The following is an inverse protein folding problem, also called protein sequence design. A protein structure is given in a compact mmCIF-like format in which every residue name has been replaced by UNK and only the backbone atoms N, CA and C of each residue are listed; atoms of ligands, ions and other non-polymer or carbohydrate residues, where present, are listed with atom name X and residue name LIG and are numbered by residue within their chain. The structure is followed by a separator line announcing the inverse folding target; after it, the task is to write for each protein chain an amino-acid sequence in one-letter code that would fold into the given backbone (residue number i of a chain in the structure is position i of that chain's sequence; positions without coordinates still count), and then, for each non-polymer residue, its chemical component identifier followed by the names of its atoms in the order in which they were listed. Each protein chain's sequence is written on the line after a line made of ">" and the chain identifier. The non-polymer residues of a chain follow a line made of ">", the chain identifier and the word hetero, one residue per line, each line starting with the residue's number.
data_IF_456964190999
#
_entry.id   IF_456964190999
#
_cell.length_a   1.000
_cell.length_b   1.000
_cell.length_c   1.000
_cell.angle_alpha   90.00
_cell.angle_beta   90.00
_cell.angle_gamma   90.00
#
_symmetry.space_group_name_H-M   'P 1'
#
loop_
_entity.id
_entity.type
_entity.pdbx_description
1 polymer ?
2 non-polymer ?
3 water ?
#
# COMPACT_ATOMS: atom_id res chain seq x y z
N UNK A 23 8.45 -40.02 -4.85
CA UNK A 23 9.80 -39.39 -4.66
C UNK A 23 9.92 -38.08 -5.45
N UNK A 24 9.00 -37.79 -6.39
CA UNK A 24 8.76 -36.41 -6.90
C UNK A 24 8.17 -35.56 -5.76
N UNK A 25 7.19 -36.09 -5.02
CA UNK A 25 6.64 -35.37 -3.86
C UNK A 25 7.80 -35.01 -2.90
N UNK A 26 8.79 -35.86 -2.73
CA UNK A 26 9.88 -35.59 -1.77
C UNK A 26 10.78 -34.48 -2.34
N UNK A 27 10.97 -34.43 -3.65
CA UNK A 27 11.76 -33.36 -4.30
C UNK A 27 11.05 -32.00 -4.19
N UNK A 28 9.72 -32.00 -4.35
CA UNK A 28 8.84 -30.82 -4.16
C UNK A 28 8.99 -30.32 -2.71
N UNK A 29 9.02 -31.22 -1.73
CA UNK A 29 9.19 -30.85 -0.31
C UNK A 29 10.48 -30.03 -0.15
N UNK A 30 11.60 -30.49 -0.71
CA UNK A 30 12.90 -29.77 -0.58
C UNK A 30 12.81 -28.39 -1.28
N UNK A 31 12.22 -28.33 -2.46
CA UNK A 31 12.07 -27.07 -3.20
C UNK A 31 11.27 -26.10 -2.34
N UNK A 32 10.17 -26.57 -1.73
CA UNK A 32 9.24 -25.73 -0.95
C UNK A 32 9.87 -25.33 0.36
N UNK A 33 10.68 -26.19 0.94
CA UNK A 33 11.38 -25.92 2.20
C UNK A 33 12.28 -24.74 1.94
N UNK A 34 13.11 -24.81 0.92
CA UNK A 34 14.04 -23.68 0.55
C UNK A 34 13.22 -22.41 0.19
N UNK A 35 12.17 -22.54 -0.60
CA UNK A 35 11.32 -21.41 -1.01
C UNK A 35 10.77 -20.67 0.23
N UNK A 36 10.28 -21.40 1.24
CA UNK A 36 9.66 -20.83 2.44
C UNK A 36 10.76 -20.05 3.20
N UNK A 37 11.89 -20.68 3.44
CA UNK A 37 12.91 -20.01 4.30
C UNK A 37 13.50 -18.82 3.56
N UNK A 38 13.70 -18.94 2.26
CA UNK A 38 14.15 -17.82 1.40
C UNK A 38 13.16 -16.68 1.43
N UNK A 39 11.87 -16.98 1.29
CA UNK A 39 10.80 -15.99 1.41
C UNK A 39 10.93 -15.20 2.73
N UNK A 40 11.05 -15.91 3.82
CA UNK A 40 11.14 -15.28 5.16
C UNK A 40 12.37 -14.38 5.21
N UNK A 41 13.47 -14.84 4.67
CA UNK A 41 14.76 -14.08 4.71
C UNK A 41 14.68 -12.87 3.81
N UNK A 42 14.19 -13.02 2.57
CA UNK A 42 14.08 -11.89 1.65
C UNK A 42 13.17 -10.83 2.24
N UNK A 43 12.04 -11.23 2.84
CA UNK A 43 11.12 -10.35 3.56
C UNK A 43 11.84 -9.60 4.72
N UNK A 44 12.61 -10.28 5.54
CA UNK A 44 13.30 -9.60 6.68
C UNK A 44 14.43 -8.69 6.16
N UNK A 45 15.17 -9.00 5.10
CA UNK A 45 16.49 -8.36 4.81
C UNK A 45 16.51 -7.70 3.43
N UNK A 46 15.65 -8.09 2.50
CA UNK A 46 15.77 -7.66 1.09
C UNK A 46 16.80 -8.50 0.32
N UNK A 47 16.67 -8.47 -1.00
CA UNK A 47 17.53 -9.21 -1.95
C UNK A 47 19.00 -8.78 -1.78
N UNK A 48 19.27 -7.48 -1.67
CA UNK A 48 20.68 -6.97 -1.63
C UNK A 48 21.43 -7.47 -0.38
N UNK A 49 20.76 -7.58 0.76
CA UNK A 49 21.43 -7.99 2.03
C UNK A 49 21.21 -9.47 2.36
N UNK A 50 20.86 -10.33 1.40
CA UNK A 50 20.64 -11.77 1.70
C UNK A 50 21.63 -12.59 0.89
N UNK A 51 22.40 -13.43 1.53
CA UNK A 51 23.42 -14.22 0.81
C UNK A 51 22.91 -15.64 0.66
N UNK A 52 23.50 -16.36 -0.28
CA UNK A 52 23.23 -17.80 -0.51
C UNK A 52 23.60 -18.61 0.74
N UNK A 53 24.64 -18.20 1.47
CA UNK A 53 25.05 -18.93 2.68
C UNK A 53 23.92 -18.78 3.72
N UNK A 54 23.37 -17.56 3.90
CA UNK A 54 22.22 -17.40 4.79
C UNK A 54 21.08 -18.34 4.35
N UNK A 55 20.77 -18.40 3.06
CA UNK A 55 19.57 -19.20 2.63
C UNK A 55 19.82 -20.69 2.99
N UNK A 56 21.00 -21.16 2.66
CA UNK A 56 21.48 -22.54 2.97
C UNK A 56 21.41 -22.85 4.47
N UNK A 57 21.76 -21.88 5.29
CA UNK A 57 21.71 -22.10 6.75
C UNK A 57 20.27 -22.09 7.24
N UNK A 58 19.46 -21.10 6.84
CA UNK A 58 18.05 -21.05 7.29
C UNK A 58 17.34 -22.32 6.78
N UNK A 59 17.53 -22.70 5.52
CA UNK A 59 16.77 -23.82 4.90
C UNK A 59 17.39 -25.15 5.34
N UNK A 60 18.65 -25.12 5.81
CA UNK A 60 19.46 -26.32 6.20
C UNK A 60 19.55 -27.28 5.01
N UNK A 61 19.78 -26.70 3.85
CA UNK A 61 19.99 -27.42 2.59
C UNK A 61 21.25 -26.82 2.00
N UNK A 62 22.00 -27.60 1.22
CA UNK A 62 23.30 -27.14 0.68
C UNK A 62 23.09 -26.34 -0.60
N UNK A 63 24.16 -25.68 -1.00
CA UNK A 63 24.18 -24.82 -2.19
C UNK A 63 23.72 -25.64 -3.43
N UNK A 64 24.11 -26.91 -3.54
CA UNK A 64 23.77 -27.71 -4.73
C UNK A 64 22.26 -27.95 -4.78
N UNK A 65 21.61 -28.18 -3.63
CA UNK A 65 20.15 -28.40 -3.54
C UNK A 65 19.42 -27.10 -3.97
N UNK A 66 19.98 -25.97 -3.62
CA UNK A 66 19.35 -24.69 -3.99
C UNK A 66 19.45 -24.51 -5.50
N UNK A 67 20.65 -24.56 -6.02
CA UNK A 67 20.87 -24.38 -7.48
C UNK A 67 20.09 -25.45 -8.27
N UNK A 68 19.94 -26.67 -7.75
CA UNK A 68 19.20 -27.74 -8.41
C UNK A 68 17.77 -27.21 -8.67
N UNK A 69 17.13 -26.81 -7.63
CA UNK A 69 15.71 -26.43 -7.69
C UNK A 69 15.49 -25.07 -8.39
N UNK A 70 16.39 -24.10 -8.26
CA UNK A 70 16.08 -22.71 -8.66
C UNK A 70 17.08 -22.15 -9.63
N UNK A 71 18.10 -22.95 -9.94
CA UNK A 71 19.19 -22.61 -10.91
C UNK A 71 20.25 -21.80 -10.19
N UNK A 72 19.85 -20.66 -9.68
CA UNK A 72 20.78 -19.78 -8.91
C UNK A 72 19.96 -18.86 -7.99
N UNK A 73 20.63 -18.08 -7.17
CA UNK A 73 19.96 -17.17 -6.20
C UNK A 73 18.92 -16.25 -6.87
N UNK A 74 19.20 -15.75 -8.03
CA UNK A 74 18.31 -14.81 -8.74
C UNK A 74 17.06 -15.60 -9.17
N UNK A 75 17.23 -16.85 -9.60
CA UNK A 75 16.08 -17.73 -9.97
C UNK A 75 15.24 -18.06 -8.75
N UNK A 76 15.88 -18.15 -7.58
CA UNK A 76 15.16 -18.37 -6.31
C UNK A 76 14.39 -17.09 -5.93
N UNK A 77 15.00 -15.95 -6.10
CA UNK A 77 14.30 -14.68 -5.82
C UNK A 77 13.06 -14.57 -6.70
N UNK A 78 13.17 -14.86 -7.99
CA UNK A 78 12.00 -14.83 -8.87
C UNK A 78 10.90 -15.74 -8.30
N UNK A 79 11.25 -16.97 -7.91
CA UNK A 79 10.22 -17.94 -7.48
C UNK A 79 9.57 -17.40 -6.20
N UNK A 80 10.35 -16.80 -5.30
CA UNK A 80 9.83 -16.21 -4.06
C UNK A 80 8.79 -15.15 -4.43
N UNK A 81 9.09 -14.25 -5.34
CA UNK A 81 8.13 -13.14 -5.66
C UNK A 81 6.88 -13.74 -6.28
N UNK A 82 6.98 -14.74 -7.15
CA UNK A 82 5.78 -15.32 -7.86
C UNK A 82 4.95 -16.04 -6.80
N UNK A 83 5.60 -16.71 -5.85
CA UNK A 83 4.88 -17.46 -4.77
C UNK A 83 4.19 -16.38 -3.89
N UNK A 84 4.89 -15.30 -3.55
CA UNK A 84 4.33 -14.20 -2.72
C UNK A 84 3.04 -13.72 -3.33
N UNK A 85 3.04 -13.43 -4.62
CA UNK A 85 1.85 -12.91 -5.28
C UNK A 85 0.70 -13.95 -5.30
N UNK A 86 1.05 -15.22 -5.45
CA UNK A 86 0.08 -16.33 -5.52
C UNK A 86 -0.61 -16.49 -4.17
N UNK A 87 0.16 -16.27 -3.10
CA UNK A 87 -0.38 -16.40 -1.72
C UNK A 87 -1.39 -15.28 -1.45
N UNK A 88 -1.08 -14.05 -1.88
CA UNK A 88 -2.02 -12.91 -1.77
C UNK A 88 -3.39 -13.31 -2.35
N UNK A 89 -3.42 -13.70 -3.61
CA UNK A 89 -4.61 -14.24 -4.29
C UNK A 89 -4.18 -15.01 -5.50
N UNK A 90 -4.65 -16.23 -5.60
CA UNK A 90 -4.25 -17.10 -6.71
C UNK A 90 -4.99 -16.63 -7.95
N UNK A 91 -4.33 -16.59 -9.11
CA UNK A 91 -4.94 -16.25 -10.37
C UNK A 91 -6.09 -17.22 -10.65
N UNK A 92 -5.87 -18.52 -10.40
CA UNK A 92 -6.91 -19.56 -10.65
C UNK A 92 -8.19 -19.19 -9.87
N UNK A 93 -8.04 -18.80 -8.61
CA UNK A 93 -9.19 -18.45 -7.76
C UNK A 93 -9.96 -17.29 -8.40
N UNK A 94 -9.24 -16.26 -8.94
CA UNK A 94 -9.98 -15.17 -9.56
C UNK A 94 -10.68 -15.67 -10.82
N UNK A 95 -10.00 -16.44 -11.63
CA UNK A 95 -10.58 -16.99 -12.91
C UNK A 95 -11.83 -17.81 -12.55
N UNK A 96 -11.74 -18.70 -11.56
CA UNK A 96 -12.90 -19.55 -11.16
C UNK A 96 -14.06 -18.64 -10.73
N UNK A 97 -13.82 -17.68 -9.86
CA UNK A 97 -14.96 -16.83 -9.40
C UNK A 97 -15.45 -16.00 -10.58
N UNK A 98 -14.59 -15.71 -11.54
CA UNK A 98 -14.98 -14.84 -12.66
C UNK A 98 -15.90 -15.57 -13.64
N UNK A 99 -15.79 -16.86 -13.77
CA UNK A 99 -16.55 -17.63 -14.74
C UNK A 99 -17.78 -18.31 -14.09
N UNK A 100 -17.96 -18.31 -12.79
CA UNK A 100 -19.16 -18.86 -12.10
C UNK A 100 -20.34 -18.03 -12.58
N UNK A 101 -21.57 -18.59 -12.52
CA UNK A 101 -22.79 -17.80 -12.79
C UNK A 101 -22.98 -16.78 -11.65
N UNK A 102 -23.55 -15.63 -11.94
CA UNK A 102 -23.82 -14.60 -10.92
C UNK A 102 -23.47 -13.24 -11.44
N UNK A 103 -23.97 -12.22 -10.75
CA UNK A 103 -23.83 -10.80 -11.13
C UNK A 103 -22.39 -10.38 -10.92
N UNK A 104 -21.96 -9.32 -11.61
CA UNK A 104 -20.60 -8.86 -11.37
C UNK A 104 -20.43 -8.32 -9.94
N UNK A 105 -21.50 -7.86 -9.30
CA UNK A 105 -21.51 -7.43 -7.86
C UNK A 105 -21.19 -8.66 -6.99
N UNK A 106 -21.81 -9.79 -7.27
CA UNK A 106 -21.54 -11.02 -6.50
C UNK A 106 -20.07 -11.36 -6.69
N UNK A 107 -19.60 -11.37 -7.93
CA UNK A 107 -18.18 -11.73 -8.20
C UNK A 107 -17.20 -10.77 -7.51
N UNK A 108 -17.49 -9.46 -7.53
CA UNK A 108 -16.66 -8.46 -6.82
C UNK A 108 -16.65 -8.75 -5.32
N UNK A 109 -17.80 -9.09 -4.73
CA UNK A 109 -17.86 -9.46 -3.30
C UNK A 109 -17.00 -10.70 -3.07
N UNK A 110 -16.99 -11.67 -3.96
CA UNK A 110 -16.17 -12.88 -3.72
C UNK A 110 -14.70 -12.52 -3.81
N UNK A 111 -14.36 -11.59 -4.70
CA UNK A 111 -12.94 -11.20 -4.86
C UNK A 111 -12.49 -10.45 -3.62
N UNK A 112 -13.27 -9.46 -3.21
CA UNK A 112 -12.96 -8.73 -1.97
C UNK A 112 -12.86 -9.68 -0.79
N UNK A 113 -13.80 -10.62 -0.66
CA UNK A 113 -13.76 -11.64 0.43
C UNK A 113 -12.41 -12.38 0.46
N UNK A 114 -11.83 -12.68 -0.69
CA UNK A 114 -10.52 -13.40 -0.73
C UNK A 114 -9.46 -12.55 -0.09
N UNK A 115 -9.49 -11.26 -0.39
CA UNK A 115 -8.44 -10.36 0.16
C UNK A 115 -8.64 -10.10 1.67
N UNK A 116 -9.87 -9.95 2.09
CA UNK A 116 -10.14 -9.72 3.53
C UNK A 116 -9.88 -11.02 4.31
N UNK A 117 -10.12 -12.16 3.73
CA UNK A 117 -9.79 -13.43 4.44
C UNK A 117 -8.29 -13.60 4.57
N UNK A 118 -7.53 -13.17 3.57
CA UNK A 118 -6.07 -13.14 3.64
C UNK A 118 -5.68 -12.27 4.84
N UNK A 119 -6.23 -11.06 4.93
CA UNK A 119 -5.97 -10.16 6.08
C UNK A 119 -6.22 -10.91 7.40
N UNK A 120 -7.39 -11.49 7.53
CA UNK A 120 -7.84 -12.10 8.79
C UNK A 120 -6.98 -13.32 9.15
N UNK A 121 -6.60 -14.20 8.22
CA UNK A 121 -5.88 -15.47 8.55
C UNK A 121 -4.35 -15.34 8.48
N UNK A 122 -3.77 -14.26 7.93
CA UNK A 122 -2.30 -14.12 7.71
C UNK A 122 -1.90 -12.70 8.04
N UNK A 123 -2.07 -12.32 9.32
CA UNK A 123 -1.64 -10.99 9.75
C UNK A 123 -0.14 -10.75 9.69
N UNK A 124 0.67 -11.82 9.78
CA UNK A 124 2.14 -11.78 9.98
C UNK A 124 2.89 -12.68 8.97
N UNK A 125 2.56 -12.62 7.69
CA UNK A 125 3.19 -13.45 6.65
C UNK A 125 4.40 -12.74 6.09
N UNK A 126 5.03 -13.30 5.07
CA UNK A 126 6.14 -12.63 4.39
C UNK A 126 5.76 -12.17 2.98
N UNK A 127 4.62 -12.62 2.44
CA UNK A 127 4.31 -12.42 1.02
C UNK A 127 4.32 -10.92 0.73
N UNK A 128 3.55 -10.17 1.47
CA UNK A 128 3.42 -8.72 1.20
C UNK A 128 4.70 -7.95 1.52
N UNK A 129 5.50 -8.37 2.50
CA UNK A 129 6.75 -7.68 2.79
C UNK A 129 7.67 -7.81 1.58
N UNK A 130 7.81 -9.02 1.01
CA UNK A 130 8.80 -9.15 -0.07
C UNK A 130 8.25 -8.41 -1.31
N UNK A 131 6.96 -8.48 -1.57
CA UNK A 131 6.43 -7.75 -2.74
C UNK A 131 6.59 -6.23 -2.57
N UNK A 132 6.43 -5.74 -1.35
CA UNK A 132 6.46 -4.29 -1.15
C UNK A 132 7.93 -3.85 -1.39
N UNK A 133 8.89 -4.56 -0.80
CA UNK A 133 10.32 -4.21 -0.97
C UNK A 133 10.65 -4.13 -2.46
N UNK A 134 10.04 -5.02 -3.24
CA UNK A 134 10.25 -5.06 -4.72
C UNK A 134 9.71 -3.76 -5.36
N UNK A 135 8.53 -3.32 -4.93
CA UNK A 135 7.93 -2.11 -5.49
C UNK A 135 8.87 -0.92 -5.11
N UNK A 136 9.37 -0.85 -3.88
CA UNK A 136 10.26 0.24 -3.43
C UNK A 136 11.56 0.29 -4.22
N UNK A 137 12.20 -0.84 -4.52
CA UNK A 137 13.53 -0.90 -5.19
C UNK A 137 13.50 -2.11 -6.12
N UNK A 138 12.89 -1.99 -7.31
CA UNK A 138 12.73 -3.13 -8.21
C UNK A 138 14.04 -3.78 -8.67
N UNK A 139 14.08 -5.10 -8.55
CA UNK A 139 15.06 -5.99 -9.18
C UNK A 139 14.62 -6.24 -10.63
N UNK A 140 15.46 -6.89 -11.47
CA UNK A 140 15.00 -7.29 -12.81
C UNK A 140 13.87 -8.37 -12.76
N UNK A 141 13.57 -8.99 -11.62
CA UNK A 141 12.47 -10.01 -11.57
C UNK A 141 11.09 -9.37 -11.45
N UNK A 142 11.02 -8.11 -11.12
CA UNK A 142 9.74 -7.47 -10.80
C UNK A 142 8.83 -7.47 -12.03
N UNK A 143 9.35 -7.12 -13.19
CA UNK A 143 8.56 -7.03 -14.42
C UNK A 143 7.83 -8.36 -14.67
N UNK A 144 8.44 -9.48 -14.31
CA UNK A 144 7.82 -10.81 -14.52
C UNK A 144 6.56 -10.94 -13.67
N UNK A 145 6.67 -10.53 -12.41
CA UNK A 145 5.50 -10.59 -11.47
C UNK A 145 4.43 -9.67 -12.01
N UNK A 146 4.81 -8.48 -12.46
CA UNK A 146 3.82 -7.50 -12.95
C UNK A 146 3.08 -8.08 -14.16
N UNK A 147 3.79 -8.70 -15.11
CA UNK A 147 3.15 -9.10 -16.40
C UNK A 147 2.43 -10.42 -16.20
N UNK A 148 2.89 -11.30 -15.35
CA UNK A 148 2.28 -12.64 -15.25
C UNK A 148 1.26 -12.75 -14.11
N UNK A 149 1.37 -11.93 -13.06
CA UNK A 149 0.49 -12.02 -11.86
C UNK A 149 -0.33 -10.72 -11.80
N UNK A 150 0.30 -9.55 -11.68
CA UNK A 150 -0.45 -8.30 -11.41
C UNK A 150 -1.44 -8.07 -12.54
N UNK A 151 -0.98 -7.99 -13.77
CA UNK A 151 -1.76 -7.64 -14.97
C UNK A 151 -3.02 -8.50 -15.08
N UNK A 152 -2.96 -9.85 -15.09
CA UNK A 152 -4.17 -10.65 -15.32
C UNK A 152 -5.14 -10.55 -14.13
N UNK A 153 -4.64 -10.41 -12.90
CA UNK A 153 -5.49 -10.34 -11.68
C UNK A 153 -6.21 -8.97 -11.73
N UNK A 154 -5.50 -7.91 -12.09
CA UNK A 154 -6.12 -6.57 -12.28
C UNK A 154 -7.06 -6.55 -13.47
N UNK A 155 -6.80 -7.35 -14.46
CA UNK A 155 -7.64 -7.39 -15.66
C UNK A 155 -9.01 -8.00 -15.31
N UNK A 156 -9.02 -9.03 -14.50
CA UNK A 156 -10.30 -9.63 -14.05
C UNK A 156 -11.04 -8.60 -13.19
N UNK A 157 -10.38 -7.90 -12.28
CA UNK A 157 -11.07 -6.82 -11.53
C UNK A 157 -11.64 -5.78 -12.48
N UNK A 158 -10.84 -5.31 -13.42
CA UNK A 158 -11.32 -4.25 -14.33
C UNK A 158 -12.54 -4.74 -15.08
N UNK A 159 -12.59 -6.02 -15.43
CA UNK A 159 -13.74 -6.53 -16.21
C UNK A 159 -14.98 -6.52 -15.36
N UNK A 160 -14.84 -6.80 -14.05
CA UNK A 160 -16.05 -6.72 -13.15
C UNK A 160 -16.50 -5.26 -12.96
N UNK A 161 -15.56 -4.34 -12.74
CA UNK A 161 -15.93 -2.92 -12.48
C UNK A 161 -16.55 -2.34 -13.76
N UNK A 162 -16.00 -2.67 -14.92
CA UNK A 162 -16.53 -2.25 -16.22
C UNK A 162 -17.95 -2.72 -16.39
N UNK A 163 -18.21 -3.98 -16.06
CA UNK A 163 -19.61 -4.50 -16.14
C UNK A 163 -20.51 -3.72 -15.24
N UNK A 164 -20.04 -3.41 -14.04
CA UNK A 164 -20.87 -2.71 -13.02
C UNK A 164 -21.20 -1.31 -13.53
N UNK A 165 -20.24 -0.65 -14.20
CA UNK A 165 -20.43 0.73 -14.65
C UNK A 165 -20.96 0.77 -16.07
N UNK A 166 -21.09 -0.36 -16.78
CA UNK A 166 -21.40 -0.39 -18.24
C UNK A 166 -20.29 0.39 -18.98
N UNK A 167 -19.04 0.22 -18.60
CA UNK A 167 -17.90 0.81 -19.35
C UNK A 167 -16.94 -0.30 -19.78
N UNK A 168 -16.14 -0.07 -20.85
CA UNK A 168 -15.11 -1.02 -21.26
C UNK A 168 -14.13 -1.21 -20.09
N UNK A 169 -13.51 -2.36 -20.03
CA UNK A 169 -12.54 -2.78 -18.98
C UNK A 169 -11.29 -1.92 -19.08
N UNK A 170 -11.07 -1.23 -20.18
CA UNK A 170 -9.88 -0.35 -20.35
C UNK A 170 -10.33 1.12 -20.48
N UNK A 171 -11.57 1.44 -20.21
CA UNK A 171 -11.95 2.87 -20.04
C UNK A 171 -11.15 3.53 -18.89
N UNK A 172 -10.68 4.78 -19.03
CA UNK A 172 -9.92 5.45 -17.97
C UNK A 172 -10.63 5.41 -16.60
N UNK A 173 -11.95 5.50 -16.57
CA UNK A 173 -12.69 5.44 -15.28
C UNK A 173 -12.56 4.03 -14.67
N UNK A 174 -12.58 2.98 -15.47
CA UNK A 174 -12.37 1.57 -15.07
C UNK A 174 -10.97 1.41 -14.51
N UNK A 175 -9.96 1.95 -15.18
CA UNK A 175 -8.56 1.90 -14.71
C UNK A 175 -8.45 2.58 -13.37
N UNK A 176 -9.00 3.79 -13.23
CA UNK A 176 -8.84 4.49 -11.94
C UNK A 176 -9.64 3.77 -10.83
N UNK A 177 -10.82 3.25 -11.18
CA UNK A 177 -11.67 2.56 -10.20
C UNK A 177 -10.99 1.28 -9.69
N UNK A 178 -10.17 0.60 -10.51
CA UNK A 178 -9.36 -0.54 -10.03
C UNK A 178 -8.51 -0.11 -8.83
N UNK A 179 -7.90 1.07 -8.90
CA UNK A 179 -7.10 1.59 -7.77
C UNK A 179 -8.05 1.82 -6.60
N UNK A 180 -9.16 2.48 -6.83
CA UNK A 180 -10.11 2.86 -5.77
C UNK A 180 -10.62 1.60 -5.07
N UNK A 181 -10.76 0.50 -5.75
CA UNK A 181 -11.31 -0.75 -5.12
C UNK A 181 -10.16 -1.52 -4.51
N UNK A 182 -9.06 -1.69 -5.20
CA UNK A 182 -8.02 -2.63 -4.68
C UNK A 182 -7.15 -2.01 -3.55
N UNK A 183 -6.87 -0.71 -3.60
CA UNK A 183 -5.92 -0.06 -2.67
C UNK A 183 -6.36 -0.20 -1.21
N UNK A 184 -7.64 0.00 -0.84
CA UNK A 184 -8.04 -0.15 0.58
C UNK A 184 -7.72 -1.55 1.11
N UNK A 185 -7.86 -2.58 0.30
CA UNK A 185 -7.47 -3.96 0.72
C UNK A 185 -5.98 -4.05 0.96
N UNK A 186 -5.18 -3.53 0.03
CA UNK A 186 -3.73 -3.60 0.15
C UNK A 186 -3.26 -2.83 1.37
N UNK A 187 -3.80 -1.62 1.56
CA UNK A 187 -3.38 -0.78 2.70
C UNK A 187 -3.66 -1.56 4.00
N UNK A 188 -4.79 -2.22 4.10
CA UNK A 188 -5.13 -3.00 5.31
C UNK A 188 -4.20 -4.19 5.44
N UNK A 189 -3.91 -4.91 4.34
CA UNK A 189 -3.00 -6.09 4.46
C UNK A 189 -1.63 -5.64 4.99
N UNK A 190 -1.13 -4.48 4.58
CA UNK A 190 0.22 -4.01 5.00
C UNK A 190 0.20 -3.27 6.35
N UNK A 191 -0.82 -2.47 6.65
CA UNK A 191 -0.77 -1.53 7.76
C UNK A 191 -1.80 -1.82 8.87
N UNK A 192 -2.51 -2.95 8.87
CA UNK A 192 -3.61 -3.22 9.81
C UNK A 192 -3.15 -2.95 11.24
N UNK A 193 -1.95 -3.32 11.60
CA UNK A 193 -1.59 -3.27 13.04
C UNK A 193 -1.38 -1.82 13.50
N UNK A 194 -0.57 -0.96 12.86
CA UNK A 194 -0.44 0.42 13.26
C UNK A 194 -1.78 1.18 13.18
N UNK A 195 -2.60 0.91 12.16
CA UNK A 195 -3.90 1.55 12.03
C UNK A 195 -4.76 1.20 13.23
N UNK A 196 -4.87 -0.07 13.61
CA UNK A 196 -5.80 -0.47 14.65
C UNK A 196 -5.27 0.01 16.00
N UNK A 197 -3.95 0.05 16.17
CA UNK A 197 -3.33 0.33 17.47
C UNK A 197 -3.17 1.84 17.67
N UNK A 198 -2.92 2.67 16.66
CA UNK A 198 -2.45 4.07 16.88
C UNK A 198 -3.15 5.12 16.04
N UNK A 199 -3.66 4.78 14.86
CA UNK A 199 -4.16 5.82 13.94
C UNK A 199 -5.68 5.80 13.96
N UNK A 200 -6.27 4.63 13.86
CA UNK A 200 -7.71 4.43 13.73
C UNK A 200 -8.13 3.50 14.85
N UNK A 201 -7.81 3.85 16.09
CA UNK A 201 -8.11 3.02 17.29
C UNK A 201 -9.61 2.79 17.33
N UNK A 202 -10.02 1.57 17.61
CA UNK A 202 -11.44 1.23 17.58
C UNK A 202 -11.83 0.60 16.24
N UNK A 203 -10.88 0.59 15.31
CA UNK A 203 -11.10 -0.01 13.98
C UNK A 203 -11.38 -1.49 14.18
N UNK A 204 -12.52 -1.96 13.66
CA UNK A 204 -12.91 -3.40 13.75
C UNK A 204 -12.58 -4.09 12.43
N UNK A 205 -11.60 -5.00 12.44
CA UNK A 205 -11.18 -5.69 11.21
C UNK A 205 -11.96 -6.99 11.11
N UNK A 206 -13.11 -7.06 11.78
CA UNK A 206 -13.99 -8.27 11.67
C UNK A 206 -14.36 -8.39 10.19
N UNK A 207 -14.11 -9.57 9.59
CA UNK A 207 -14.19 -9.71 8.15
C UNK A 207 -15.55 -9.34 7.56
N UNK A 208 -16.67 -9.76 8.15
CA UNK A 208 -17.95 -9.55 7.49
C UNK A 208 -18.22 -8.02 7.35
N UNK A 209 -17.95 -7.28 8.40
CA UNK A 209 -18.18 -5.83 8.41
C UNK A 209 -17.22 -5.14 7.47
N UNK A 210 -15.96 -5.59 7.34
CA UNK A 210 -15.04 -4.99 6.34
C UNK A 210 -15.58 -5.24 4.93
N UNK A 211 -15.92 -6.46 4.64
CA UNK A 211 -16.40 -6.81 3.28
C UNK A 211 -17.68 -6.00 2.99
N UNK A 212 -18.63 -5.93 3.92
CA UNK A 212 -19.91 -5.17 3.73
C UNK A 212 -19.58 -3.69 3.46
N UNK A 213 -18.67 -3.14 4.25
CA UNK A 213 -18.23 -1.73 4.02
C UNK A 213 -17.62 -1.62 2.62
N UNK A 214 -16.67 -2.48 2.27
CA UNK A 214 -16.00 -2.33 0.96
C UNK A 214 -17.01 -2.48 -0.17
N UNK A 215 -17.96 -3.35 -0.04
CA UNK A 215 -18.89 -3.58 -1.17
C UNK A 215 -19.82 -2.35 -1.25
N UNK A 216 -20.39 -1.87 -0.14
CA UNK A 216 -21.33 -0.71 -0.13
C UNK A 216 -20.63 0.50 -0.66
N UNK A 217 -19.45 0.74 -0.15
CA UNK A 217 -18.68 1.93 -0.60
C UNK A 217 -18.35 1.84 -2.08
N UNK A 218 -17.78 0.70 -2.54
CA UNK A 218 -17.42 0.58 -3.94
C UNK A 218 -18.66 0.79 -4.80
N UNK A 219 -19.76 0.10 -4.54
CA UNK A 219 -20.90 0.24 -5.48
C UNK A 219 -21.38 1.71 -5.48
N UNK A 220 -21.35 2.41 -4.35
CA UNK A 220 -21.71 3.83 -4.36
C UNK A 220 -20.70 4.59 -5.18
N UNK A 221 -19.42 4.31 -4.99
CA UNK A 221 -18.44 5.13 -5.74
C UNK A 221 -18.46 4.82 -7.21
N UNK A 222 -18.54 3.55 -7.58
CA UNK A 222 -18.63 3.08 -8.99
C UNK A 222 -19.84 3.74 -9.70
N UNK A 223 -20.99 3.77 -9.06
CA UNK A 223 -22.20 4.40 -9.68
C UNK A 223 -21.91 5.89 -9.94
N UNK A 224 -21.21 6.57 -9.05
CA UNK A 224 -20.95 8.03 -9.17
C UNK A 224 -19.99 8.29 -10.34
N UNK A 225 -18.90 7.54 -10.49
CA UNK A 225 -17.97 7.82 -11.61
C UNK A 225 -18.55 7.32 -12.93
N UNK A 226 -19.36 6.28 -12.92
CA UNK A 226 -20.03 5.78 -14.13
C UNK A 226 -20.94 6.91 -14.64
N UNK A 227 -21.67 7.60 -13.76
CA UNK A 227 -22.62 8.67 -14.15
C UNK A 227 -21.84 9.77 -14.88
N UNK A 228 -20.70 10.21 -14.37
CA UNK A 228 -19.91 11.27 -15.03
C UNK A 228 -19.28 10.75 -16.33
N UNK A 229 -18.89 9.46 -16.43
CA UNK A 229 -18.29 8.94 -17.67
C UNK A 229 -19.39 8.86 -18.75
N UNK A 230 -20.58 8.46 -18.41
CA UNK A 230 -21.64 8.29 -19.42
C UNK A 230 -22.23 9.65 -19.87
N UNK A 231 -22.10 10.74 -19.11
CA UNK A 231 -22.58 12.07 -19.57
C UNK A 231 -21.47 12.80 -20.36
N UNK A 232 -20.19 12.61 -20.02
CA UNK A 232 -18.99 13.20 -20.69
C UNK A 232 -18.93 12.79 -22.18
N UNK B 29 21.40 24.33 8.48
CA UNK B 29 21.87 23.96 7.10
C UNK B 29 22.63 22.62 7.15
N UNK B 30 23.64 22.48 8.02
CA UNK B 30 24.33 21.20 8.33
C UNK B 30 23.29 20.20 8.86
N UNK B 31 22.40 20.63 9.76
CA UNK B 31 21.28 19.79 10.27
C UNK B 31 20.41 19.32 9.08
N UNK B 32 20.02 20.20 8.17
CA UNK B 32 19.10 19.88 7.03
C UNK B 32 19.85 19.01 6.02
N UNK B 33 21.11 19.30 5.76
CA UNK B 33 21.87 18.49 4.80
C UNK B 33 21.95 17.06 5.32
N UNK B 34 22.33 16.86 6.59
CA UNK B 34 22.41 15.51 7.23
C UNK B 34 21.04 14.81 7.10
N UNK B 35 19.95 15.52 7.35
CA UNK B 35 18.57 14.95 7.34
C UNK B 35 18.25 14.46 5.93
N UNK B 36 18.48 15.30 4.92
CA UNK B 36 18.22 14.99 3.50
C UNK B 36 19.02 13.77 3.04
N UNK B 37 20.32 13.72 3.32
CA UNK B 37 21.16 12.64 2.78
C UNK B 37 20.86 11.35 3.54
N UNK B 38 20.71 11.41 4.85
CA UNK B 38 20.32 10.24 5.63
C UNK B 38 18.96 9.70 5.11
N UNK B 39 18.04 10.58 4.73
CA UNK B 39 16.74 10.20 4.16
C UNK B 39 16.93 9.38 2.91
N UNK B 40 17.77 9.87 2.00
CA UNK B 40 18.09 9.17 0.73
C UNK B 40 18.68 7.78 1.03
N UNK B 41 19.64 7.68 1.95
CA UNK B 41 20.32 6.41 2.30
C UNK B 41 19.35 5.46 2.98
N UNK B 42 18.60 5.91 3.99
CA UNK B 42 17.58 5.05 4.64
C UNK B 42 16.52 4.58 3.62
N UNK B 43 16.10 5.44 2.70
CA UNK B 43 15.17 5.03 1.64
C UNK B 43 15.78 3.91 0.77
N UNK B 44 17.05 4.03 0.41
CA UNK B 44 17.72 3.06 -0.51
C UNK B 44 17.96 1.74 0.23
N UNK B 45 18.46 1.78 1.47
CA UNK B 45 19.12 0.62 2.14
C UNK B 45 18.37 0.19 3.40
N UNK B 46 17.47 1.02 3.92
CA UNK B 46 16.83 0.74 5.23
C UNK B 46 17.79 0.98 6.36
N UNK B 47 17.24 1.16 7.57
CA UNK B 47 17.99 1.51 8.79
C UNK B 47 19.05 0.43 9.08
N UNK B 48 18.67 -0.85 8.99
CA UNK B 48 19.54 -1.96 9.42
C UNK B 48 20.84 -1.97 8.61
N UNK B 49 20.75 -1.69 7.31
CA UNK B 49 21.88 -1.76 6.35
C UNK B 49 22.50 -0.36 6.16
N UNK B 50 22.28 0.60 7.07
CA UNK B 50 22.85 1.95 6.90
C UNK B 50 23.77 2.24 8.09
N UNK B 51 24.98 2.71 7.78
CA UNK B 51 26.06 2.95 8.75
C UNK B 51 26.14 4.45 9.08
N UNK B 52 26.55 4.76 10.30
CA UNK B 52 26.93 6.15 10.68
C UNK B 52 28.02 6.69 9.72
N UNK B 53 28.97 5.87 9.28
CA UNK B 53 30.05 6.30 8.35
C UNK B 53 29.47 6.66 6.96
N UNK B 54 28.53 5.86 6.42
CA UNK B 54 27.91 6.16 5.12
C UNK B 54 27.21 7.53 5.22
N UNK B 55 26.57 7.79 6.35
CA UNK B 55 25.78 9.05 6.47
C UNK B 55 26.76 10.22 6.47
N UNK B 56 27.85 10.12 7.22
CA UNK B 56 28.90 11.18 7.24
C UNK B 56 29.50 11.40 5.84
N UNK B 57 29.76 10.38 5.03
CA UNK B 57 30.31 10.60 3.66
C UNK B 57 29.28 11.29 2.75
N UNK B 58 28.10 10.71 2.57
CA UNK B 58 27.04 11.31 1.73
C UNK B 58 26.71 12.74 2.20
N UNK B 59 26.66 12.95 3.51
CA UNK B 59 26.29 14.25 4.13
C UNK B 59 27.50 15.22 4.07
N UNK B 60 28.72 14.70 4.17
CA UNK B 60 29.99 15.48 4.34
C UNK B 60 29.89 16.30 5.64
N UNK B 61 29.49 15.66 6.72
CA UNK B 61 29.46 16.21 8.08
C UNK B 61 30.19 15.22 8.98
N UNK B 62 30.69 15.69 10.13
CA UNK B 62 31.51 14.84 11.02
C UNK B 62 30.54 14.10 11.96
N UNK B 63 30.97 12.95 12.47
CA UNK B 63 30.30 12.12 13.50
C UNK B 63 29.83 12.98 14.69
N UNK B 64 30.65 13.92 15.16
CA UNK B 64 30.34 14.75 16.35
C UNK B 64 29.22 15.74 15.98
N UNK B 65 29.15 16.23 14.71
CA UNK B 65 28.08 17.14 14.23
C UNK B 65 26.76 16.36 14.07
N UNK B 66 26.85 15.07 13.72
CA UNK B 66 25.66 14.17 13.73
C UNK B 66 25.20 14.03 15.20
N UNK B 67 26.15 13.73 16.10
CA UNK B 67 25.90 13.42 17.53
C UNK B 67 25.38 14.67 18.21
N UNK B 68 25.92 15.82 17.81
CA UNK B 68 25.45 17.11 18.34
C UNK B 68 23.97 17.33 17.95
N UNK B 69 23.55 17.17 16.69
CA UNK B 69 22.23 17.61 16.19
C UNK B 69 21.16 16.55 16.49
N UNK B 70 21.54 15.28 16.63
CA UNK B 70 20.60 14.14 16.57
C UNK B 70 20.93 13.10 17.66
N UNK B 71 21.96 13.38 18.48
CA UNK B 71 22.34 12.51 19.64
C UNK B 71 22.99 11.23 19.13
N UNK B 72 22.33 10.46 18.26
CA UNK B 72 22.94 9.24 17.69
C UNK B 72 22.15 8.82 16.43
N UNK B 73 22.47 7.67 15.87
CA UNK B 73 21.84 7.22 14.60
C UNK B 73 20.32 7.05 14.78
N UNK B 74 19.90 6.55 15.95
CA UNK B 74 18.48 6.25 16.28
C UNK B 74 17.72 7.57 16.32
N UNK B 75 18.29 8.58 16.94
CA UNK B 75 17.72 9.95 16.96
C UNK B 75 17.66 10.55 15.57
N UNK B 76 18.67 10.35 14.75
CA UNK B 76 18.63 10.87 13.38
C UNK B 76 17.56 10.12 12.59
N UNK B 77 17.48 8.81 12.77
CA UNK B 77 16.44 8.01 12.07
C UNK B 77 15.03 8.55 12.42
N UNK B 78 14.76 8.74 13.72
CA UNK B 78 13.50 9.35 14.22
C UNK B 78 13.29 10.66 13.45
N UNK B 79 14.27 11.53 13.39
CA UNK B 79 14.09 12.84 12.71
C UNK B 79 13.78 12.57 11.25
N UNK B 80 14.39 11.54 10.65
CA UNK B 80 14.15 11.29 9.22
C UNK B 80 12.67 10.88 9.03
N UNK B 81 12.15 9.99 9.88
CA UNK B 81 10.79 9.48 9.74
C UNK B 81 9.82 10.66 9.94
N UNK B 82 10.14 11.55 10.90
CA UNK B 82 9.23 12.72 11.16
C UNK B 82 9.24 13.66 9.96
N UNK B 83 10.37 13.93 9.38
CA UNK B 83 10.49 14.73 8.16
C UNK B 83 9.72 14.06 7.02
N UNK B 84 9.88 12.73 6.87
CA UNK B 84 9.31 12.03 5.73
C UNK B 84 7.79 12.19 5.80
N UNK B 85 7.24 12.01 6.99
CA UNK B 85 5.80 12.18 7.18
C UNK B 85 5.38 13.61 6.82
N UNK B 86 6.13 14.61 7.24
CA UNK B 86 5.82 16.01 6.94
C UNK B 86 5.86 16.23 5.43
N UNK B 87 6.77 15.58 4.72
CA UNK B 87 6.87 15.81 3.26
C UNK B 87 5.65 15.22 2.53
N UNK B 88 5.13 14.10 3.02
CA UNK B 88 3.92 13.48 2.45
C UNK B 88 2.84 14.55 2.50
N UNK B 89 2.52 15.06 3.70
CA UNK B 89 1.60 16.21 3.83
C UNK B 89 1.83 16.87 5.19
N UNK B 90 1.93 18.17 5.20
CA UNK B 90 2.28 18.90 6.45
C UNK B 90 1.02 19.07 7.30
N UNK B 91 1.14 18.80 8.59
CA UNK B 91 -0.03 18.87 9.49
C UNK B 91 -0.56 20.32 9.44
N UNK B 92 0.33 21.30 9.36
CA UNK B 92 -0.06 22.73 9.29
C UNK B 92 -0.94 22.97 8.05
N UNK B 93 -0.63 22.31 6.94
CA UNK B 93 -1.40 22.47 5.68
C UNK B 93 -2.81 21.92 5.86
N UNK B 94 -2.95 20.83 6.59
CA UNK B 94 -4.24 20.15 6.75
C UNK B 94 -5.04 21.02 7.71
N UNK B 95 -4.38 21.56 8.72
CA UNK B 95 -5.10 22.36 9.75
C UNK B 95 -5.68 23.62 9.05
N UNK B 96 -4.89 24.22 8.20
CA UNK B 96 -5.24 25.43 7.45
C UNK B 96 -6.46 25.09 6.59
N UNK B 97 -6.45 23.99 5.85
CA UNK B 97 -7.55 23.74 4.89
C UNK B 97 -8.75 23.31 5.71
N UNK B 98 -8.51 22.77 6.90
CA UNK B 98 -9.63 22.36 7.78
C UNK B 98 -10.32 23.60 8.36
N UNK B 99 -9.59 24.68 8.59
CA UNK B 99 -10.08 25.89 9.34
C UNK B 99 -10.64 26.93 8.38
N UNK B 100 -10.30 26.93 7.10
CA UNK B 100 -10.79 27.93 6.16
C UNK B 100 -12.25 27.63 5.92
N UNK B 101 -13.02 28.68 5.54
CA UNK B 101 -14.42 28.49 5.14
C UNK B 101 -14.53 27.56 3.92
N UNK B 102 -15.56 26.75 3.92
CA UNK B 102 -15.89 25.86 2.80
C UNK B 102 -16.69 24.69 3.32
N UNK B 103 -17.46 24.05 2.47
CA UNK B 103 -18.17 22.79 2.78
C UNK B 103 -17.09 21.74 3.07
N UNK B 104 -17.39 20.69 3.85
CA UNK B 104 -16.46 19.59 4.06
C UNK B 104 -16.13 18.83 2.76
N UNK B 105 -17.01 18.89 1.76
CA UNK B 105 -16.73 18.35 0.43
C UNK B 105 -15.62 19.16 -0.24
N UNK B 106 -15.65 20.48 -0.16
CA UNK B 106 -14.55 21.31 -0.72
C UNK B 106 -13.26 21.02 0.04
N UNK B 107 -13.32 20.86 1.36
CA UNK B 107 -12.10 20.64 2.15
C UNK B 107 -11.52 19.24 1.79
N UNK B 108 -12.37 18.24 1.60
CA UNK B 108 -11.92 16.89 1.19
C UNK B 108 -11.20 17.06 -0.13
N UNK B 109 -11.79 17.85 -1.05
CA UNK B 109 -11.21 18.02 -2.40
C UNK B 109 -9.82 18.63 -2.28
N UNK B 110 -9.63 19.57 -1.37
CA UNK B 110 -8.30 20.22 -1.15
C UNK B 110 -7.35 19.21 -0.51
N UNK B 111 -7.83 18.33 0.36
CA UNK B 111 -6.95 17.32 1.03
C UNK B 111 -6.43 16.31 0.00
N UNK B 112 -7.34 15.81 -0.82
CA UNK B 112 -7.04 14.88 -1.95
C UNK B 112 -6.08 15.56 -2.93
N UNK B 113 -6.39 16.79 -3.31
CA UNK B 113 -5.54 17.63 -4.20
C UNK B 113 -4.11 17.60 -3.69
N UNK B 114 -3.91 17.84 -2.41
CA UNK B 114 -2.56 17.81 -1.84
C UNK B 114 -1.84 16.49 -2.19
N UNK B 115 -2.48 15.35 -2.01
CA UNK B 115 -1.81 14.03 -2.22
C UNK B 115 -1.55 13.83 -3.72
N UNK B 116 -2.52 14.08 -4.55
CA UNK B 116 -2.43 13.92 -6.02
C UNK B 116 -1.31 14.82 -6.57
N UNK B 117 -1.22 16.06 -6.15
CA UNK B 117 -0.15 16.98 -6.64
C UNK B 117 1.21 16.45 -6.20
N UNK B 118 1.33 15.79 -5.05
CA UNK B 118 2.62 15.22 -4.56
C UNK B 118 3.07 14.18 -5.60
N UNK B 119 2.13 13.47 -6.16
CA UNK B 119 2.38 12.47 -7.21
C UNK B 119 3.00 13.13 -8.42
N UNK B 120 2.49 14.29 -8.80
CA UNK B 120 2.96 15.03 -10.00
C UNK B 120 4.29 15.73 -9.71
N UNK B 121 4.55 16.26 -8.52
CA UNK B 121 5.71 17.15 -8.31
C UNK B 121 6.89 16.41 -7.71
N UNK B 122 6.66 15.32 -6.97
CA UNK B 122 7.72 14.49 -6.33
C UNK B 122 7.48 13.01 -6.63
N UNK B 123 7.56 12.56 -7.89
CA UNK B 123 7.40 11.10 -8.18
C UNK B 123 8.56 10.19 -7.73
N UNK B 124 9.67 10.83 -7.38
CA UNK B 124 11.05 10.34 -7.19
C UNK B 124 11.47 10.24 -5.71
N UNK B 125 10.72 10.82 -4.76
CA UNK B 125 11.31 11.21 -3.46
C UNK B 125 11.71 10.03 -2.62
N UNK B 126 12.34 10.27 -1.48
CA UNK B 126 12.63 9.18 -0.52
C UNK B 126 11.57 9.04 0.57
N UNK B 127 10.65 9.99 0.76
CA UNK B 127 9.83 10.05 1.98
C UNK B 127 8.98 8.77 2.08
N UNK B 128 8.18 8.48 1.06
CA UNK B 128 7.27 7.30 1.09
C UNK B 128 8.06 5.99 1.14
N UNK B 129 9.20 5.90 0.47
CA UNK B 129 10.07 4.71 0.63
C UNK B 129 10.43 4.57 2.11
N UNK B 130 10.87 5.62 2.78
CA UNK B 130 11.37 5.37 4.16
C UNK B 130 10.17 5.06 5.07
N UNK B 131 9.03 5.69 4.84
CA UNK B 131 7.83 5.37 5.65
C UNK B 131 7.37 3.93 5.38
N UNK B 132 7.37 3.51 4.14
CA UNK B 132 6.89 2.14 3.80
C UNK B 132 7.82 1.10 4.45
N UNK B 133 9.12 1.31 4.39
CA UNK B 133 10.09 0.40 5.05
C UNK B 133 9.72 0.34 6.52
N UNK B 134 9.29 1.45 7.10
CA UNK B 134 9.07 1.52 8.54
C UNK B 134 7.82 0.70 8.84
N UNK B 135 6.83 0.76 7.99
CA UNK B 135 5.61 -0.02 8.27
C UNK B 135 5.94 -1.53 8.21
N UNK B 136 6.77 -1.96 7.29
CA UNK B 136 7.11 -3.39 7.13
C UNK B 136 7.90 -3.91 8.35
N UNK B 137 8.79 -3.13 8.93
CA UNK B 137 9.69 -3.60 10.04
C UNK B 137 9.82 -2.48 11.06
N UNK B 138 8.81 -2.29 11.92
CA UNK B 138 8.76 -1.13 12.79
C UNK B 138 9.96 -1.14 13.74
N UNK B 139 10.69 -0.04 13.76
CA UNK B 139 11.68 0.31 14.80
C UNK B 139 10.96 0.84 16.04
N UNK B 140 11.67 1.07 17.16
CA UNK B 140 11.08 1.78 18.30
C UNK B 140 10.68 3.25 18.06
N UNK B 141 11.20 3.90 17.03
CA UNK B 141 10.78 5.27 16.62
C UNK B 141 9.41 5.27 15.93
N UNK B 142 8.84 4.13 15.61
CA UNK B 142 7.59 4.10 14.79
C UNK B 142 6.41 4.73 15.57
N UNK B 143 6.15 4.31 16.82
CA UNK B 143 5.06 4.88 17.64
C UNK B 143 5.08 6.42 17.61
N UNK B 144 6.24 7.05 17.79
CA UNK B 144 6.34 8.53 17.83
C UNK B 144 5.67 9.10 16.58
N UNK B 145 6.06 8.64 15.41
CA UNK B 145 5.53 9.18 14.10
C UNK B 145 4.02 8.90 14.04
N UNK B 146 3.60 7.71 14.41
CA UNK B 146 2.16 7.36 14.38
C UNK B 146 1.37 8.30 15.31
N UNK B 147 1.93 8.68 16.47
CA UNK B 147 1.19 9.49 17.46
C UNK B 147 1.23 10.96 17.03
N UNK B 148 2.36 11.45 16.56
CA UNK B 148 2.56 12.89 16.33
C UNK B 148 2.21 13.25 14.92
N UNK B 149 2.26 12.33 13.96
CA UNK B 149 1.99 12.71 12.54
C UNK B 149 0.74 11.96 12.03
N UNK B 150 0.75 10.64 12.03
CA UNK B 150 -0.35 9.84 11.41
C UNK B 150 -1.68 10.14 12.11
N UNK B 151 -1.71 10.01 13.44
CA UNK B 151 -2.98 10.22 14.17
C UNK B 151 -3.62 11.59 13.82
N UNK B 152 -2.97 12.74 14.04
CA UNK B 152 -3.68 14.00 13.89
C UNK B 152 -4.07 14.23 12.43
N UNK B 153 -3.29 13.72 11.52
CA UNK B 153 -3.58 13.91 10.08
C UNK B 153 -4.83 13.07 9.71
N UNK B 154 -4.85 11.81 10.10
CA UNK B 154 -6.01 10.96 9.87
C UNK B 154 -7.23 11.58 10.57
N UNK B 155 -7.01 12.07 11.77
CA UNK B 155 -8.08 12.73 12.56
C UNK B 155 -8.72 13.82 11.68
N UNK B 156 -7.93 14.65 11.02
CA UNK B 156 -8.55 15.73 10.25
C UNK B 156 -9.41 15.10 9.15
N UNK B 157 -8.89 14.07 8.47
CA UNK B 157 -9.65 13.41 7.41
C UNK B 157 -10.94 12.82 8.01
N UNK B 158 -10.82 12.12 9.15
CA UNK B 158 -12.01 11.51 9.81
C UNK B 158 -13.04 12.61 10.14
N UNK B 159 -12.58 13.79 10.56
CA UNK B 159 -13.58 14.85 10.90
C UNK B 159 -14.28 15.31 9.63
N UNK B 160 -13.58 15.40 8.51
CA UNK B 160 -14.28 15.78 7.26
C UNK B 160 -15.28 14.71 6.83
N UNK B 161 -14.89 13.42 6.94
CA UNK B 161 -15.77 12.32 6.44
C UNK B 161 -16.98 12.25 7.37
N UNK B 162 -16.73 12.46 8.66
CA UNK B 162 -17.82 12.49 9.66
C UNK B 162 -18.83 13.60 9.37
N UNK B 163 -18.35 14.76 8.98
CA UNK B 163 -19.31 15.84 8.67
C UNK B 163 -20.08 15.44 7.41
N UNK B 164 -19.40 14.89 6.40
CA UNK B 164 -20.06 14.58 5.11
C UNK B 164 -21.16 13.54 5.36
N UNK B 165 -20.91 12.60 6.24
CA UNK B 165 -21.87 11.49 6.47
C UNK B 165 -22.80 11.78 7.65
N UNK B 166 -22.61 12.86 8.40
CA UNK B 166 -23.38 13.12 9.67
C UNK B 166 -23.16 11.95 10.65
N UNK B 167 -21.90 11.59 10.89
CA UNK B 167 -21.52 10.54 11.88
C UNK B 167 -20.39 11.08 12.70
N UNK B 168 -20.25 10.61 13.93
CA UNK B 168 -19.09 10.99 14.73
C UNK B 168 -17.78 10.65 13.99
N UNK B 169 -16.73 11.43 14.25
CA UNK B 169 -15.42 11.26 13.62
C UNK B 169 -14.81 9.88 13.98
N UNK B 170 -15.25 9.24 15.05
CA UNK B 170 -14.73 7.92 15.52
C UNK B 170 -15.81 6.85 15.41
N UNK B 171 -16.88 7.12 14.68
CA UNK B 171 -17.88 6.08 14.31
C UNK B 171 -17.13 4.99 13.52
N UNK B 172 -17.37 3.68 13.75
CA UNK B 172 -16.70 2.62 12.97
C UNK B 172 -16.79 2.79 11.44
N UNK B 173 -17.88 3.36 10.93
CA UNK B 173 -18.08 3.62 9.50
C UNK B 173 -17.12 4.73 9.04
N UNK B 174 -16.88 5.72 9.90
CA UNK B 174 -15.93 6.82 9.60
C UNK B 174 -14.51 6.29 9.60
N UNK B 175 -14.19 5.39 10.54
CA UNK B 175 -12.80 4.85 10.61
C UNK B 175 -12.48 4.06 9.32
N UNK B 176 -13.45 3.25 8.88
CA UNK B 176 -13.28 2.41 7.66
C UNK B 176 -13.24 3.31 6.41
N UNK B 177 -14.02 4.40 6.42
CA UNK B 177 -14.09 5.34 5.27
C UNK B 177 -12.76 6.07 5.10
N UNK B 178 -12.08 6.35 6.20
CA UNK B 178 -10.75 6.97 6.15
C UNK B 178 -9.84 6.06 5.33
N UNK B 179 -9.90 4.75 5.57
CA UNK B 179 -9.05 3.81 4.75
C UNK B 179 -9.50 3.90 3.29
N UNK B 180 -10.81 3.84 3.06
CA UNK B 180 -11.35 3.88 1.69
C UNK B 180 -10.87 5.11 0.93
N UNK B 181 -10.73 6.23 1.61
CA UNK B 181 -10.42 7.52 0.91
C UNK B 181 -8.93 7.71 0.77
N UNK B 182 -8.19 7.40 1.80
CA UNK B 182 -6.73 7.68 1.81
C UNK B 182 -5.98 6.60 1.00
N UNK B 183 -6.35 5.33 1.14
CA UNK B 183 -5.55 4.25 0.50
C UNK B 183 -5.31 4.45 -0.99
N UNK B 184 -6.31 4.82 -1.85
CA UNK B 184 -6.02 4.99 -3.27
C UNK B 184 -4.93 6.02 -3.55
N UNK B 185 -4.88 7.10 -2.78
CA UNK B 185 -3.81 8.12 -2.99
C UNK B 185 -2.48 7.49 -2.64
N UNK B 186 -2.42 6.74 -1.56
CA UNK B 186 -1.15 6.15 -1.08
C UNK B 186 -0.64 5.10 -2.08
N UNK B 187 -1.54 4.27 -2.61
CA UNK B 187 -1.16 3.27 -3.62
C UNK B 187 -0.54 3.96 -4.84
N UNK B 188 -1.15 5.03 -5.34
CA UNK B 188 -0.67 5.78 -6.51
C UNK B 188 0.70 6.40 -6.19
N UNK B 189 0.87 7.01 -5.02
CA UNK B 189 2.14 7.59 -4.63
C UNK B 189 3.22 6.50 -4.62
N UNK B 190 2.92 5.30 -4.15
CA UNK B 190 3.97 4.25 -4.07
C UNK B 190 4.15 3.55 -5.40
N UNK B 191 3.10 3.31 -6.19
CA UNK B 191 3.09 2.28 -7.25
C UNK B 191 2.76 2.87 -8.59
N UNK B 192 2.75 4.18 -8.74
CA UNK B 192 2.35 4.81 -10.01
C UNK B 192 3.12 4.21 -11.18
N UNK B 193 4.41 4.03 -11.06
CA UNK B 193 5.22 3.60 -12.23
C UNK B 193 4.89 2.17 -12.65
N UNK B 194 5.00 1.10 -11.83
CA UNK B 194 4.58 -0.23 -12.33
C UNK B 194 3.08 -0.24 -12.72
N UNK B 195 2.24 0.58 -12.10
CA UNK B 195 0.79 0.63 -12.47
C UNK B 195 0.64 1.20 -13.90
N UNK B 196 1.25 2.35 -14.14
CA UNK B 196 1.10 3.02 -15.45
C UNK B 196 1.76 2.19 -16.53
N UNK B 197 2.86 1.53 -16.26
CA UNK B 197 3.46 0.89 -17.44
C UNK B 197 3.26 -0.62 -17.51
N UNK B 198 2.72 -1.32 -16.52
CA UNK B 198 2.54 -2.79 -16.67
C UNK B 198 1.15 -3.28 -16.23
N UNK B 199 0.45 -2.64 -15.29
CA UNK B 199 -0.74 -3.30 -14.72
C UNK B 199 -1.96 -2.61 -15.28
N UNK B 200 -1.97 -1.27 -15.26
CA UNK B 200 -3.08 -0.46 -15.77
C UNK B 200 -2.55 0.42 -16.87
N UNK B 201 -2.19 -0.17 -17.99
CA UNK B 201 -1.54 0.56 -19.12
C UNK B 201 -2.62 1.45 -19.68
N UNK B 202 -2.31 2.70 -19.85
CA UNK B 202 -3.37 3.59 -20.35
C UNK B 202 -3.83 4.50 -19.24
N UNK B 203 -3.32 4.29 -18.01
CA UNK B 203 -3.66 5.15 -16.85
C UNK B 203 -3.02 6.51 -17.06
N UNK B 204 -3.86 7.52 -17.13
CA UNK B 204 -3.39 8.93 -17.03
C UNK B 204 -3.23 9.33 -15.53
N UNK B 205 -2.10 9.92 -15.23
CA UNK B 205 -1.85 10.43 -13.87
C UNK B 205 -2.05 11.96 -13.91
N UNK B 206 -2.75 12.46 -14.94
CA UNK B 206 -2.98 13.92 -14.98
C UNK B 206 -3.78 14.25 -13.72
N UNK B 207 -3.34 15.23 -12.91
CA UNK B 207 -3.92 15.44 -11.59
C UNK B 207 -5.42 15.77 -11.53
N UNK B 208 -5.91 16.59 -12.46
CA UNK B 208 -7.32 17.04 -12.36
C UNK B 208 -8.26 15.83 -12.50
N UNK B 209 -7.98 14.98 -13.47
CA UNK B 209 -8.75 13.77 -13.77
C UNK B 209 -8.77 12.82 -12.58
N UNK B 210 -7.65 12.68 -11.89
CA UNK B 210 -7.55 11.82 -10.68
C UNK B 210 -8.31 12.46 -9.53
N UNK B 211 -8.16 13.78 -9.33
CA UNK B 211 -8.90 14.49 -8.23
C UNK B 211 -10.41 14.35 -8.44
N UNK B 212 -10.87 14.60 -9.66
CA UNK B 212 -12.30 14.51 -10.00
C UNK B 212 -12.80 13.07 -9.72
N UNK B 213 -12.08 12.06 -10.18
CA UNK B 213 -12.42 10.63 -9.91
C UNK B 213 -12.48 10.41 -8.44
N UNK B 214 -11.43 10.76 -7.72
CA UNK B 214 -11.42 10.46 -6.29
C UNK B 214 -12.56 11.15 -5.56
N UNK B 215 -12.82 12.43 -5.86
CA UNK B 215 -13.93 13.16 -5.22
C UNK B 215 -15.29 12.52 -5.55
N UNK B 216 -15.56 12.22 -6.81
CA UNK B 216 -16.89 11.67 -7.19
C UNK B 216 -17.05 10.30 -6.55
N UNK B 217 -15.97 9.52 -6.54
CA UNK B 217 -16.02 8.15 -6.01
C UNK B 217 -16.28 8.24 -4.51
N UNK B 218 -15.47 9.02 -3.82
CA UNK B 218 -15.57 9.13 -2.34
C UNK B 218 -16.96 9.60 -1.91
N UNK B 219 -17.48 10.61 -2.58
CA UNK B 219 -18.83 11.15 -2.19
C UNK B 219 -19.89 10.09 -2.45
N UNK B 220 -19.73 9.27 -3.47
CA UNK B 220 -20.69 8.18 -3.71
C UNK B 220 -20.56 7.04 -2.71
N UNK B 221 -19.33 6.67 -2.37
CA UNK B 221 -19.08 5.62 -1.37
C UNK B 221 -19.55 6.11 -0.01
N UNK B 222 -19.19 7.34 0.39
CA UNK B 222 -19.59 7.87 1.75
C UNK B 222 -21.13 7.97 1.91
N UNK B 223 -21.86 8.32 0.87
CA UNK B 223 -23.34 8.36 0.86
C UNK B 223 -23.88 6.96 1.12
N UNK B 224 -23.34 5.93 0.46
CA UNK B 224 -23.84 4.54 0.58
C UNK B 224 -23.54 4.04 1.98
N UNK B 225 -22.32 4.21 2.52
CA UNK B 225 -22.08 3.61 3.86
C UNK B 225 -22.78 4.48 4.94
N UNK B 226 -22.91 5.79 4.71
CA UNK B 226 -23.65 6.63 5.67
C UNK B 226 -25.09 6.06 5.80
N UNK B 227 -25.73 5.76 4.67
CA UNK B 227 -27.14 5.28 4.63
C UNK B 227 -27.27 4.05 5.53
N UNK B 228 -26.37 3.05 5.42
CA UNK B 228 -26.51 1.82 6.23
C UNK B 228 -26.27 2.16 7.70
N UNK B 229 -25.32 3.03 8.01
CA UNK B 229 -25.04 3.35 9.42
C UNK B 229 -26.26 4.03 10.04
N UNK B 230 -26.93 4.94 9.33
CA UNK B 230 -28.09 5.67 9.82
C UNK B 230 -29.29 4.71 9.91
N UNK B 231 -29.37 3.59 9.19
CA UNK B 231 -30.50 2.62 9.38
C UNK B 231 -30.21 1.69 10.55
N UNK B 232 -28.95 1.32 10.75
CA UNK B 232 -28.51 0.52 11.91
C UNK B 232 -28.87 1.26 13.22
N UNK B 233 -28.78 2.62 13.25
CA UNK B 233 -28.96 3.50 14.44
C UNK B 233 -30.30 4.25 14.37
#
# INVERSE_FOLDING_TARGET
>A
MGHHHHHHHMDNAIGKPSLPRASRLDGQATRLQILEKAGELFAEQGLANTTSKQICERSQANSAAVNYHFVNKEGLYRAVLLEAHARLVQLETLVSLNERPGSPQDKLRALITVLVERLHNHPDGWALKVLTREVLSPSPEFEVVLKEQSFPKAHILRGLLGQIMNLPADHPTTLRSAISVFAPCLFLLIAHQPLKQHVLQGLSLEPQGLIDHMMSYALGGLQAVAATAHDAAS
>B
MGHHHHHHHMDNAIGKPSLPRASRLDGQATRLQILEKAGELFAEQGLANTTSKQICERSQANSAAVNYHFVNKEGLYRAVLLEAHARLVQLETLVSLNERPGSPQDKLRALITVLVERLHNHPDGWALKVLTREVLSPSPEFEVVLKEQSFPKAHILRGLLGQIMNLPADHPTTLRSAISVFAPCLFLLIAHQPLKQHVLQGLSLEPQGLIDHMMSYALGGLQAVAATAHDAAS
#
